data_IF_457778015174
#
_entry.id   IF_457778015174
#
_cell.length_a   1.000
_cell.length_b   1.000
_cell.length_c   1.000
_cell.angle_alpha   90.00
_cell.angle_beta   90.00
_cell.angle_gamma   90.00
#
_symmetry.space_group_name_H-M   'P 1'
#
loop_
_entity.id
_entity.type
_entity.pdbx_description
1 polymer ?
#
# COMPACT_ATOMS: atom_id res chain seq x y z
N UNK A 1 -25.40 1.53 -29.92
CA UNK A 1 -25.39 0.73 -28.95
C UNK A 1 -23.67 0.21 -29.04
N UNK A 2 -23.27 1.22 -28.51
CA UNK A 2 -22.01 1.13 -28.15
C UNK A 2 -21.51 1.99 -26.72
N UNK A 3 -22.18 1.65 -25.48
CA UNK A 3 -22.03 2.21 -23.77
C UNK A 3 -21.45 1.22 -23.33
N UNK A 4 -20.58 0.19 -23.88
CA UNK A 4 -19.77 -0.68 -23.02
C UNK A 4 -18.02 -0.96 -23.00
N UNK A 5 -18.12 -0.10 -23.94
CA UNK A 5 -16.28 -0.58 -24.55
C UNK A 5 -15.19 0.46 -23.53
N UNK A 6 -15.75 1.14 -22.38
CA UNK A 6 -14.96 2.00 -21.97
C UNK A 6 -14.61 1.51 -20.46
N UNK A 7 -15.23 0.28 -20.29
CA UNK A 7 -14.72 -0.34 -18.92
C UNK A 7 -13.88 -1.20 -18.64
N UNK A 8 -13.54 -1.34 -19.83
CA UNK A 8 -12.04 -2.44 -20.17
C UNK A 8 -10.59 -1.90 -20.40
N UNK A 9 -10.19 -0.70 -20.79
CA UNK A 9 -8.96 -0.03 -20.90
C UNK A 9 -8.43 1.14 -19.72
N UNK A 10 -8.73 0.79 -18.67
CA UNK A 10 -8.03 1.60 -17.51
C UNK A 10 -6.76 0.47 -17.36
N UNK A 11 -6.21 1.48 -18.26
CA UNK A 11 -4.09 0.84 -18.36
C UNK A 11 -4.11 0.90 -16.80
N UNK A 12 -3.53 -0.49 -16.20
CA UNK A 12 -2.82 -0.43 -14.72
C UNK A 12 -1.61 -0.16 -14.99
N UNK A 13 -1.39 0.95 -14.71
CA UNK A 13 0.04 1.66 -14.31
C UNK A 13 0.62 1.60 -13.31
N UNK A 14 1.14 -0.02 -12.85
CA UNK A 14 1.98 -0.28 -12.20
C UNK A 14 2.44 0.71 -11.29
N UNK A 15 2.50 1.09 -10.30
CA UNK A 15 2.94 2.12 -9.95
C UNK A 15 4.21 1.69 -9.20
N UNK A 16 4.95 2.33 -10.20
CA UNK A 16 6.90 1.68 -9.70
C UNK A 16 7.11 2.53 -8.58
N UNK A 17 6.80 1.94 -7.01
CA UNK A 17 7.68 2.59 -6.12
C UNK A 17 7.06 3.18 -4.95
N UNK A 18 5.68 3.07 -4.56
CA UNK A 18 4.92 3.65 -3.60
C UNK A 18 4.69 2.94 -2.11
N UNK A 19 4.97 1.15 -2.96
CA UNK A 19 4.18 -0.19 -1.51
C UNK A 19 5.82 -0.17 -0.94
N UNK A 20 5.25 -0.14 0.68
CA UNK A 20 6.58 -0.61 1.17
C UNK A 20 6.50 -2.47 1.34
N UNK A 21 7.59 -2.29 1.04
CA UNK A 21 7.41 -4.14 1.35
C UNK A 21 7.34 -4.95 2.71
N UNK A 22 6.69 -6.12 2.17
CA UNK A 22 5.73 -6.75 3.69
C UNK A 22 7.09 -7.11 4.56
N UNK A 23 8.65 -7.22 4.39
CA UNK A 23 9.54 -7.16 5.64
C UNK A 23 10.03 -5.70 5.50
N UNK A 24 9.60 -5.29 6.12
CA UNK A 24 10.55 -3.53 6.15
C UNK A 24 12.23 -3.62 6.82
N UNK A 25 12.83 -3.18 6.15
CA UNK A 25 14.62 -3.21 6.58
C UNK A 25 14.78 -2.52 7.84
N UNK A 26 15.84 -3.21 8.58
CA UNK A 26 16.05 -2.33 10.02
C UNK A 26 16.13 -0.85 10.04
N UNK A 27 16.61 -0.25 10.87
CA UNK A 27 16.61 0.91 11.01
C UNK A 27 17.89 1.66 10.26
N UNK A 28 18.74 0.71 10.27
CA UNK A 28 20.31 1.30 9.84
C UNK A 28 20.75 0.63 8.45
N UNK A 29 19.66 -0.54 7.81
CA UNK A 29 19.70 -0.67 6.75
C UNK A 29 19.65 0.51 5.32
N UNK A 30 20.19 -0.20 4.41
CA UNK A 30 19.49 0.67 3.01
C UNK A 30 18.33 0.75 2.65
N UNK A 31 17.63 1.88 2.42
CA UNK A 31 16.52 1.65 2.05
C UNK A 31 15.55 1.24 1.28
N UNK A 32 14.35 0.10 0.75
CA UNK A 32 14.10 -0.27 -0.04
C UNK A 32 13.93 0.28 -1.04
N UNK A 33 13.76 1.27 -1.12
CA UNK A 33 13.18 2.27 -2.66
C UNK A 33 14.53 2.57 -3.15
N UNK A 34 15.88 2.53 -3.06
CA UNK A 34 16.87 1.87 -3.86
C UNK A 34 17.76 3.78 -3.69
N UNK A 35 17.01 4.47 -3.10
CA UNK A 35 17.84 6.08 -2.74
C UNK A 35 19.49 5.83 -1.94
N UNK A 36 19.81 4.46 -1.48
CA UNK A 36 21.05 4.17 -0.39
C UNK A 36 21.36 5.06 0.41
N UNK A 37 20.79 5.90 1.29
CA UNK A 37 19.70 6.63 2.44
C UNK A 37 19.79 5.02 3.58
N UNK A 38 19.74 5.36 4.44
CA UNK A 38 19.80 4.59 5.51
C UNK A 38 17.76 4.58 5.83
N UNK A 39 17.25 3.61 5.83
CA UNK A 39 15.91 3.93 6.15
C UNK A 39 14.77 4.27 7.15
N UNK A 40 15.66 4.90 8.11
CA UNK A 40 15.04 5.65 9.00
C UNK A 40 15.71 6.95 8.76
N UNK A 41 16.22 7.65 7.62
CA UNK A 41 16.51 8.59 7.36
C UNK A 41 15.26 9.07 5.93
N UNK A 42 14.91 7.79 4.84
CA UNK A 42 14.42 8.09 4.30
C UNK A 42 12.74 7.74 4.19
N UNK A 43 12.43 5.96 3.60
CA UNK A 43 10.46 5.75 3.93
C UNK A 43 10.35 5.70 5.44
N UNK A 44 11.33 5.30 6.68
CA UNK A 44 10.63 5.50 7.69
C UNK A 44 9.34 5.73 8.18
N UNK A 45 9.06 6.87 7.78
CA UNK A 45 7.79 7.71 8.40
C UNK A 45 6.95 7.49 7.54
N UNK A 46 7.09 7.41 5.92
CA UNK A 46 6.13 7.42 5.38
C UNK A 46 5.30 5.75 5.23
N UNK A 47 6.30 5.04 5.29
CA UNK A 47 6.03 3.47 5.92
C UNK A 47 5.01 3.47 6.69
N UNK A 48 5.57 4.76 8.09
CA UNK A 48 4.64 3.73 9.22
C UNK A 48 3.48 4.99 9.19
N UNK A 49 3.12 5.82 8.60
CA UNK A 49 1.85 6.05 8.46
C UNK A 49 1.20 5.26 7.07
N UNK A 50 1.66 4.82 5.87
CA UNK A 50 1.17 4.45 5.08
C UNK A 50 0.51 2.85 5.79
N UNK A 51 1.20 2.10 6.59
CA UNK A 51 0.92 0.99 7.07
C UNK A 51 -0.39 0.82 8.01
N UNK A 52 -0.16 2.29 8.66
CA UNK A 52 -1.03 2.78 9.74
C UNK A 52 -2.76 2.51 9.08
N UNK A 53 -2.33 3.77 7.87
CA UNK A 53 -3.71 3.95 7.21
C UNK A 53 -4.53 2.48 6.55
N UNK A 54 -3.27 1.66 6.01
CA UNK A 54 -3.16 0.43 5.71
C UNK A 54 -4.19 -0.85 6.35
N UNK A 55 -3.32 -0.61 7.80
CA UNK A 55 -4.44 -1.23 9.37
C UNK A 55 -5.66 -0.73 9.28
N UNK A 56 -6.07 0.13 9.62
CA UNK A 56 -7.25 0.87 9.45
C UNK A 56 -8.37 0.64 8.68
N UNK A 57 -7.80 0.29 7.55
CA UNK A 57 -8.61 0.37 5.99
C UNK A 57 -8.66 -1.18 5.90
N UNK A 58 -7.99 -2.02 6.41
CA UNK A 58 -8.06 -3.47 6.66
C UNK A 58 -8.93 -3.88 7.90
N UNK A 59 -8.70 -3.36 8.89
CA UNK A 59 -10.04 -3.43 9.96
C UNK A 59 -11.55 -2.97 9.48
N UNK A 60 -11.69 -1.59 8.85
CA UNK A 60 -13.03 -1.47 8.54
C UNK A 60 -13.36 -2.36 7.03
N UNK A 61 -12.95 -3.09 6.14
CA UNK A 61 -13.11 -3.81 5.15
C UNK A 61 -13.82 -5.57 6.17
N UNK A 62 -13.01 -5.82 7.59
CA UNK A 62 -13.53 -6.51 8.00
C UNK A 62 -14.81 -6.19 8.51
N UNK A 63 -14.85 -5.42 9.39
CA UNK A 63 -15.96 -5.04 9.86
C UNK A 63 -17.35 -5.46 8.67
N UNK A 64 -16.97 -4.54 8.02
CA UNK A 64 -18.28 -4.59 6.87
C UNK A 64 -18.37 -6.13 6.12
N UNK A 65 -17.35 -6.83 6.30
CA UNK A 65 -17.26 -8.32 5.60
C UNK A 65 -17.79 -9.13 7.05
N UNK A 66 -17.89 -8.88 8.09
CA UNK A 66 -18.25 -9.84 9.45
C UNK A 66 -20.11 -9.89 9.41
N UNK A 67 -20.14 -11.17 9.29
CA UNK A 67 -21.32 -11.52 9.38
C UNK A 67 -22.07 -11.06 10.80
N UNK A 68 -23.08 -10.75 10.59
CA UNK A 68 -23.75 -9.90 11.90
C UNK A 68 -24.87 -11.57 11.84
N UNK A 69 -24.37 -11.98 12.42
CA UNK A 69 -25.10 -12.81 13.49
C UNK A 69 -26.51 -12.26 14.10
N UNK A 70 -27.61 -12.92 13.82
CA UNK A 70 -28.77 -12.08 14.39
C UNK A 70 -29.15 -12.98 15.07
#
# INVERSE_FOLDING_TARGET
MSLLSRLFNKKIEEPKGEIPPEVLPLRNDPCWCGSGMKYKKCHQEEDRQFLARKRERDIEAQKACSPVFG
#
